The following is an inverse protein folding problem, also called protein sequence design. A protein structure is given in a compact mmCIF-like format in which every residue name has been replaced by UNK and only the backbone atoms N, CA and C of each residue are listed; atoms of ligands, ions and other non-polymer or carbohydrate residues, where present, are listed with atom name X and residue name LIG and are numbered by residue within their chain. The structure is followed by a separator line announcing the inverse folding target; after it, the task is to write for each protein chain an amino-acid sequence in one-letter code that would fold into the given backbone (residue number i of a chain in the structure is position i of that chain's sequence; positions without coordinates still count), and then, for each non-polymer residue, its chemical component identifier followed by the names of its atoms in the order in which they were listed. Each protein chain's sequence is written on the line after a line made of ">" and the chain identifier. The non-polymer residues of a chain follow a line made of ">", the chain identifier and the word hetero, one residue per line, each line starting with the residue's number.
data_IF_995212790297
#
_entry.id   IF_995212790297
#
_cell.length_a   1.000
_cell.length_b   1.000
_cell.length_c   1.000
_cell.angle_alpha   90.00
_cell.angle_beta   90.00
_cell.angle_gamma   90.00
#
_symmetry.space_group_name_H-M   'P 1'
#
loop_
_entity.id
_entity.type
_entity.pdbx_description
1 polymer ?
#
# COMPACT_ATOMS: atom_id res chain seq x y z
N UNK A 1 9.84 2.92 18.77
CA UNK A 1 10.46 3.56 17.16
C UNK A 1 10.59 5.46 16.99
N UNK A 2 11.39 5.74 17.31
CA UNK A 2 11.01 7.24 17.45
C UNK A 2 10.94 7.23 15.85
N UNK A 3 10.03 8.44 15.82
CA UNK A 3 9.04 8.87 14.42
C UNK A 3 10.76 9.69 14.38
N UNK A 4 10.97 9.89 13.04
CA UNK A 4 11.86 10.51 12.23
C UNK A 4 11.30 11.80 12.03
N UNK A 5 11.91 13.12 11.88
CA UNK A 5 11.01 14.56 11.78
C UNK A 5 10.92 14.52 10.20
N UNK A 6 10.05 15.57 10.04
CA UNK A 6 9.76 15.86 8.93
C UNK A 6 11.18 16.06 7.51
N UNK A 7 11.88 17.05 8.47
CA UNK A 7 13.40 17.30 8.26
C UNK A 7 14.34 16.67 7.72
N UNK A 8 14.26 15.49 8.41
CA UNK A 8 14.83 14.24 8.26
C UNK A 8 14.47 13.58 6.76
N UNK A 9 12.99 13.67 6.71
CA UNK A 9 12.77 13.24 5.20
C UNK A 9 13.34 14.05 4.28
N UNK A 10 12.92 15.09 4.22
CA UNK A 10 13.42 16.50 3.72
C UNK A 10 14.88 16.19 3.34
N UNK A 11 15.47 15.88 4.30
CA UNK A 11 16.99 16.37 3.64
C UNK A 11 17.59 15.13 3.41
N UNK A 12 17.10 13.73 3.47
CA UNK A 12 17.25 12.47 2.84
C UNK A 12 16.48 12.75 1.28
N UNK A 13 15.24 13.06 0.67
CA UNK A 13 15.08 13.57 -0.42
C UNK A 13 15.86 14.09 -0.97
N UNK A 14 16.30 15.73 -0.62
CA UNK A 14 17.36 16.56 -0.82
C UNK A 14 18.82 15.40 -1.38
N UNK A 15 19.36 15.04 -0.23
CA UNK A 15 20.35 14.03 -0.88
C UNK A 15 19.97 13.25 -1.91
N UNK A 16 19.30 12.27 -2.50
CA UNK A 16 19.10 11.38 -3.05
C UNK A 16 19.13 12.43 -4.49
N UNK A 17 18.39 12.98 -4.36
CA UNK A 17 18.27 14.32 -5.58
C UNK A 17 20.13 14.21 -6.09
N UNK A 18 20.54 15.64 -5.14
CA UNK A 18 21.74 16.06 -5.48
C UNK A 18 22.87 14.33 -5.55
N UNK A 19 22.46 13.06 -5.30
CA UNK A 19 23.08 12.03 -5.70
C UNK A 19 22.77 11.73 -7.06
N UNK A 20 21.81 12.07 -7.68
CA UNK A 20 21.03 11.27 -8.93
C UNK A 20 22.00 12.59 -9.71
N UNK A 21 21.80 13.79 -9.71
CA UNK A 21 22.65 15.08 -10.38
C UNK A 21 23.87 14.79 -10.77
N UNK A 22 24.49 14.08 -9.47
CA UNK A 22 25.56 13.62 -9.81
C UNK A 22 26.33 12.44 -10.41
N UNK A 23 25.42 11.55 -10.66
CA UNK A 23 25.65 10.49 -11.07
C UNK A 23 25.46 10.96 -12.97
N UNK A 24 23.98 11.57 -13.14
CA UNK A 24 24.03 12.12 -14.40
C UNK A 24 24.95 13.22 -15.15
N UNK A 25 25.77 14.15 -14.07
CA UNK A 25 26.77 14.86 -14.65
C UNK A 25 27.66 14.00 -15.16
N UNK A 26 27.92 12.82 -14.08
CA UNK A 26 29.27 11.98 -14.56
C UNK A 26 28.79 11.17 -15.94
N UNK A 27 28.12 10.24 -15.87
CA UNK A 27 27.61 9.87 -17.24
C UNK A 27 27.97 11.05 -18.11
N UNK A 28 26.86 11.55 -18.22
CA UNK A 28 27.04 12.69 -19.10
C UNK A 28 28.61 13.22 -19.60
N UNK A 29 29.76 13.42 -18.63
CA UNK A 29 30.75 13.81 -18.72
C UNK A 29 31.82 12.69 -19.53
N UNK A 30 31.48 11.38 -18.89
CA UNK A 30 32.41 10.16 -19.42
C UNK A 30 31.56 10.18 -21.04
N UNK A 31 30.53 10.10 -21.25
CA UNK A 31 30.06 10.42 -23.05
C UNK A 31 30.70 11.53 -23.49
N UNK A 32 30.59 12.45 -23.01
CA UNK A 32 31.17 13.68 -23.87
C UNK A 32 33.14 13.29 -24.11
N UNK A 33 33.52 12.86 -22.99
CA UNK A 33 35.36 12.93 -22.77
C UNK A 33 35.90 11.16 -24.13
N UNK A 34 34.66 10.60 -24.40
CA UNK A 34 34.62 9.60 -24.87
C UNK A 34 34.65 9.88 -26.78
N UNK A 35 33.42 10.80 -26.69
CA UNK A 35 33.44 11.15 -28.14
C UNK A 35 34.48 12.13 -28.18
N UNK A 36 34.93 12.90 -27.47
CA UNK A 36 36.21 14.05 -28.18
C UNK A 36 37.76 13.23 -27.34
N UNK A 37 37.93 11.95 -27.36
CA UNK A 37 38.94 11.75 -26.77
C UNK A 37 40.51 12.34 -26.00
N UNK A 38 39.29 12.35 -24.84
CA UNK A 38 40.24 13.52 -23.67
C UNK A 38 40.10 12.14 -22.93
N UNK A 39 41.60 12.46 -22.18
CA UNK A 39 42.25 11.42 -20.67
C UNK A 39 41.55 11.65 -19.77
N UNK A 40 40.03 12.05 -19.30
CA UNK A 40 39.87 12.27 -17.90
C UNK A 40 39.01 11.76 -16.85
N UNK A 41 38.52 10.53 -17.72
CA UNK A 41 37.54 9.15 -17.26
C UNK A 41 37.93 8.66 -15.65
N UNK A 42 38.95 9.38 -15.00
CA UNK A 42 38.97 8.47 -14.06
C UNK A 42 37.94 9.22 -12.52
N UNK A 43 38.27 10.70 -12.88
CA UNK A 43 37.36 11.51 -11.90
C UNK A 43 35.76 11.36 -12.14
N UNK A 44 35.94 11.28 -13.32
CA UNK A 44 33.88 11.33 -14.22
C UNK A 44 33.40 9.76 -13.60
N UNK A 45 34.08 8.59 -13.81
CA UNK A 45 34.05 7.77 -13.37
C UNK A 45 33.38 7.49 -11.56
N UNK A 46 34.56 8.07 -10.99
CA UNK A 46 34.11 7.91 -9.66
C UNK A 46 33.06 8.67 -9.08
N UNK A 47 32.60 10.18 -9.56
CA UNK A 47 31.45 10.87 -9.40
C UNK A 47 30.61 10.30 -9.78
N UNK A 48 30.36 9.21 -10.71
CA UNK A 48 29.13 8.85 -11.18
C UNK A 48 28.54 7.37 -10.67
N UNK A 49 30.10 6.61 -10.05
CA UNK A 49 30.07 5.71 -8.74
C UNK A 49 29.24 6.21 -7.89
N UNK A 50 30.04 7.18 -7.50
CA UNK A 50 29.42 7.29 -6.03
C UNK A 50 28.01 7.99 -5.72
N UNK A 51 27.64 8.55 -7.33
CA UNK A 51 26.42 9.30 -7.17
C UNK A 51 25.41 7.69 -7.38
N UNK A 52 25.26 6.94 -8.25
CA UNK A 52 24.55 5.79 -8.24
C UNK A 52 24.94 5.31 -6.49
N UNK A 53 25.71 4.74 -6.18
CA UNK A 53 25.45 4.07 -4.78
C UNK A 53 24.98 5.04 -3.76
N UNK A 54 25.43 6.16 -3.66
CA UNK A 54 24.54 7.31 -2.70
C UNK A 54 23.26 7.80 -2.73
N UNK A 55 22.79 7.43 -3.91
CA UNK A 55 20.90 7.60 -4.61
C UNK A 55 20.33 5.93 -4.01
N UNK A 56 20.88 5.08 -4.02
CA UNK A 56 20.57 3.79 -3.56
C UNK A 56 20.35 3.88 -1.96
N UNK A 57 21.55 3.68 -1.86
CA UNK A 57 21.58 4.04 0.27
C UNK A 57 20.38 5.09 0.57
N UNK A 58 20.18 6.22 -0.16
CA UNK A 58 19.20 7.56 0.39
C UNK A 58 18.12 6.58 0.15
N UNK A 59 17.88 6.07 -0.95
CA UNK A 59 16.55 5.18 -1.83
C UNK A 59 16.20 4.33 -0.40
N UNK A 60 17.10 3.36 -0.27
CA UNK A 60 16.81 2.50 0.75
C UNK A 60 16.62 3.15 2.06
N UNK A 61 17.31 4.08 2.72
CA UNK A 61 16.79 4.61 4.05
C UNK A 61 15.79 5.63 3.99
N UNK A 62 15.12 5.94 2.69
CA UNK A 62 13.69 6.78 2.37
C UNK A 62 12.55 5.77 2.57
N UNK A 63 13.02 4.22 2.09
CA UNK A 63 12.33 3.01 2.27
C UNK A 63 11.93 2.56 3.47
N UNK A 64 12.96 2.66 4.39
CA UNK A 64 12.84 2.73 5.58
C UNK A 64 11.77 3.16 6.46
N UNK A 65 12.13 4.80 6.48
CA UNK A 65 11.65 5.76 7.39
C UNK A 65 10.30 6.38 6.59
N UNK A 66 10.26 5.94 5.77
CA UNK A 66 8.53 6.00 4.80
C UNK A 66 7.51 5.34 5.68
N UNK A 67 6.19 5.68 5.91
CA UNK A 67 4.88 4.87 6.80
C UNK A 67 5.67 3.81 7.84
N UNK A 68 7.15 4.86 8.98
CA UNK A 68 6.71 4.45 9.61
C UNK A 68 5.51 4.84 10.95
N UNK A 69 5.38 4.11 11.82
CA UNK A 69 4.18 4.61 13.13
C UNK A 69 4.77 5.07 13.63
N UNK A 70 3.76 5.79 14.39
CA UNK A 70 4.19 6.26 15.99
C UNK A 70 3.86 5.34 16.71
N UNK A 71 4.59 5.29 17.89
CA UNK A 71 4.23 4.42 19.32
C UNK A 71 2.50 4.17 19.59
N UNK A 72 2.24 5.56 19.37
CA UNK A 72 0.76 5.67 19.75
C UNK A 72 -0.35 5.43 18.91
N UNK A 73 -0.23 5.30 18.04
CA UNK A 73 -0.74 5.64 16.58
C UNK A 73 -0.78 4.40 15.54
N UNK A 74 -1.65 3.38 15.39
CA UNK A 74 -0.85 2.19 14.97
C UNK A 74 -1.59 2.55 12.96
N UNK A 75 -2.45 4.20 12.78
CA UNK A 75 -2.39 4.38 11.86
C UNK A 75 -1.25 4.48 10.98
N UNK A 76 -0.96 4.52 9.33
CA UNK A 76 0.12 5.10 8.83
C UNK A 76 -1.35 6.20 7.62
N UNK A 77 -0.73 7.62 8.04
CA UNK A 77 -0.86 8.53 6.72
C UNK A 77 -0.92 8.40 5.75
N UNK A 78 -1.83 8.06 5.08
CA UNK A 78 -1.89 8.73 3.60
C UNK A 78 -1.95 9.79 3.14
N UNK A 79 -1.40 10.19 2.39
CA UNK A 79 -1.10 11.23 1.44
C UNK A 79 -2.57 11.77 0.71
N UNK A 80 -2.13 12.24 -0.10
CA UNK A 80 -3.54 12.70 -1.22
C UNK A 80 -2.98 11.72 -2.07
N UNK A 81 -1.51 11.95 -2.56
CA UNK A 81 -1.83 10.78 -4.08
C UNK A 81 -1.80 9.25 -3.49
N UNK A 82 -1.86 8.92 -2.24
CA UNK A 82 -1.84 7.38 -1.59
C UNK A 82 -3.21 7.02 -2.04
N UNK A 83 -4.31 8.07 -2.21
CA UNK A 83 -5.91 8.30 -2.49
C UNK A 83 -6.43 7.28 -3.69
N UNK A 84 -5.14 7.54 -5.07
CA UNK A 84 -5.55 7.72 -6.03
C UNK A 84 -5.24 5.87 -6.26
N UNK A 85 -5.64 5.03 -7.13
CA UNK A 85 -5.85 3.74 -7.48
C UNK A 85 -3.72 3.23 -8.08
N UNK A 86 -3.85 2.58 -7.25
CA UNK A 86 -2.23 2.14 -7.51
C UNK A 86 -1.82 1.33 -8.94
N UNK A 87 -3.14 0.77 -9.74
CA UNK A 87 -3.06 0.51 -11.42
C UNK A 87 -3.05 2.43 -12.32
N UNK A 88 -3.75 3.27 -11.63
CA UNK A 88 -3.86 4.29 -12.16
C UNK A 88 -2.29 5.18 -11.76
N UNK A 89 -1.75 5.35 -11.15
CA UNK A 89 -0.54 5.59 -11.14
C UNK A 89 0.67 4.90 -11.37
N UNK A 90 0.32 3.87 -11.66
CA UNK A 90 1.43 3.17 -12.85
C UNK A 90 0.99 3.48 -14.34
N UNK A 91 -0.42 3.87 -14.47
CA UNK A 91 -0.73 4.04 -15.87
C UNK A 91 0.06 5.57 -16.33
N UNK A 92 -0.30 6.44 -15.43
CA UNK A 92 0.40 7.53 -15.63
C UNK A 92 1.92 7.66 -14.92
N UNK A 93 2.16 6.93 -14.73
CA UNK A 93 4.29 7.40 -14.64
C UNK A 93 4.75 6.36 -16.09
N UNK A 94 3.87 5.58 -16.88
CA UNK A 94 4.37 4.81 -18.08
C UNK A 94 3.82 5.63 -19.39
N UNK A 95 3.29 6.47 -19.12
CA UNK A 95 2.49 7.62 -19.52
C UNK A 95 3.42 9.12 -20.10
N UNK A 96 4.07 9.07 -18.42
CA UNK A 96 5.28 10.11 -18.08
C UNK A 96 6.40 9.52 -18.61
N UNK A 97 6.35 8.25 -18.53
CA UNK A 97 7.92 7.86 -18.94
C UNK A 97 8.10 8.60 -20.56
N UNK A 98 6.93 7.85 -20.81
CA UNK A 98 6.79 7.96 -22.52
C UNK A 98 7.16 9.24 -23.19
N UNK A 99 6.18 10.05 -22.29
CA UNK A 99 6.53 11.66 -22.92
C UNK A 99 8.17 12.19 -22.42
N UNK A 100 8.31 11.53 -21.57
CA UNK A 100 10.13 12.20 -21.16
C UNK A 100 11.05 11.62 -22.29
N UNK A 101 10.82 10.38 -22.66
CA UNK A 101 11.57 9.78 -23.94
C UNK A 101 11.29 10.18 -25.42
N UNK A 102 9.89 11.02 -25.39
CA UNK A 102 9.95 11.67 -26.21
C UNK A 102 10.65 13.08 -26.59
N UNK A 103 10.44 13.95 -25.43
CA UNK A 103 11.00 14.78 -25.76
C UNK A 103 12.82 14.84 -25.32
N UNK A 104 13.40 14.02 -24.95
CA UNK A 104 14.90 13.67 -24.68
C UNK A 104 15.40 13.19 -26.50
N UNK A 105 13.98 12.80 -27.05
CA UNK A 105 14.59 12.92 -28.72
C UNK A 105 14.37 14.13 -29.25
N UNK A 106 13.83 15.27 -29.10
CA UNK A 106 13.65 16.14 -29.38
C UNK A 106 14.87 17.07 -29.26
N UNK A 107 15.23 17.22 -27.47
CA UNK A 107 16.50 17.68 -27.10
C UNK A 107 17.58 17.42 -27.65
N UNK A 108 17.58 16.36 -28.34
CA UNK A 108 18.99 15.25 -28.81
C UNK A 108 18.95 15.66 -30.38
N UNK A 109 17.82 16.22 -30.82
CA UNK A 109 18.15 16.61 -32.11
C UNK A 109 18.21 18.17 -32.19
N UNK A 110 18.16 18.84 -31.26
CA UNK A 110 18.20 20.50 -31.75
C UNK A 110 20.33 20.69 -31.33
N UNK A 111 20.69 21.13 -31.70
CA UNK A 111 22.13 21.66 -31.83
C UNK A 111 22.23 22.74 -30.67
N UNK A 112 22.01 22.08 -29.79
CA UNK A 112 22.72 23.09 -28.24
C UNK A 112 24.56 22.71 -28.12
N UNK A 113 25.03 23.84 -27.81
CA UNK A 113 26.49 23.73 -27.06
C UNK A 113 26.23 22.62 -25.76
N UNK A 114 27.55 21.92 -25.93
CA UNK A 114 27.49 21.21 -24.43
C UNK A 114 26.78 21.41 -22.80
N UNK A 115 27.00 22.80 -22.82
CA UNK A 115 26.69 23.28 -21.32
C UNK A 115 25.31 23.22 -21.44
N UNK A 116 24.53 23.74 -22.75
CA UNK A 116 22.98 23.54 -22.63
C UNK A 116 22.50 21.94 -22.74
N UNK A 117 23.32 21.40 -23.27
CA UNK A 117 22.48 19.57 -23.01
C UNK A 117 22.81 19.44 -22.08
N UNK A 118 23.72 19.52 -21.22
CA UNK A 118 24.19 18.82 -19.76
C UNK A 118 23.18 19.59 -18.90
N UNK A 119 22.83 20.57 -18.85
CA UNK A 119 21.66 21.21 -18.05
C UNK A 119 19.92 20.93 -18.53
N UNK A 120 19.97 20.93 -19.70
CA UNK A 120 18.62 19.85 -20.08
C UNK A 120 18.45 18.77 -20.00
N UNK A 121 19.60 17.85 -19.58
CA UNK A 121 19.64 16.54 -19.19
C UNK A 121 19.41 15.97 -17.97
N UNK A 122 20.08 17.23 -17.64
CA UNK A 122 19.78 17.08 -16.16
C UNK A 122 18.83 17.50 -15.40
N UNK A 123 18.14 18.77 -15.78
CA UNK A 123 16.58 19.24 -15.25
C UNK A 123 15.86 17.92 -16.08
N UNK A 124 15.81 17.47 -17.01
CA UNK A 124 14.87 16.28 -17.48
C UNK A 124 15.18 15.15 -16.24
N UNK A 125 16.38 14.64 -15.95
CA UNK A 125 16.21 13.42 -15.05
C UNK A 125 15.73 14.34 -13.88
N UNK A 126 16.30 15.09 -13.15
CA UNK A 126 15.72 15.90 -11.66
C UNK A 126 13.84 15.67 -12.01
N UNK A 127 12.90 16.08 -12.59
CA UNK A 127 12.11 15.66 -13.18
C UNK A 127 11.75 14.60 -12.70
N UNK A 128 12.24 13.71 -13.50
CA UNK A 128 12.15 11.95 -13.65
C UNK A 128 11.80 11.44 -12.51
N UNK A 129 12.69 11.85 -11.74
CA UNK A 129 13.32 11.32 -10.46
C UNK A 129 12.06 11.66 -9.14
N UNK A 130 11.62 13.10 -9.30
CA UNK A 130 10.52 13.74 -8.42
C UNK A 130 9.72 13.01 -8.42
N UNK A 131 8.85 12.58 -9.99
CA UNK A 131 8.11 12.10 -9.97
C UNK A 131 8.07 10.52 -9.15
N UNK A 132 9.40 9.59 -9.77
CA UNK A 132 9.33 8.48 -9.29
C UNK A 132 9.64 8.45 -7.83
N UNK A 133 10.08 9.21 -7.22
CA UNK A 133 9.80 9.20 -5.99
C UNK A 133 8.86 9.55 -5.04
N UNK A 134 7.98 10.55 -5.74
CA UNK A 134 6.36 10.32 -5.25
C UNK A 134 5.43 9.18 -5.34
N UNK A 135 5.79 8.40 -6.75
CA UNK A 135 5.00 7.30 -6.85
C UNK A 135 5.62 6.03 -5.91
N UNK A 136 7.04 6.14 -5.74
CA UNK A 136 7.38 5.31 -5.24
C UNK A 136 7.53 5.17 -3.50
N UNK A 137 7.03 6.57 -2.79
CA UNK A 137 6.86 6.47 -1.54
C UNK A 137 5.22 6.24 -1.04
N UNK A 138 4.91 6.56 -2.53
CA UNK A 138 3.29 6.07 -2.42
C UNK A 138 3.08 4.06 -2.07
N UNK A 139 3.55 3.95 -2.94
CA UNK A 139 3.47 2.60 -3.21
C UNK A 139 4.43 1.63 -1.63
N UNK A 140 5.56 2.49 -1.48
CA UNK A 140 5.74 1.90 -0.24
C UNK A 140 4.96 2.09 1.04
N UNK A 141 4.58 2.68 1.21
CA UNK A 141 3.54 3.37 2.03
C UNK A 141 2.41 2.01 2.01
N UNK A 142 1.78 1.65 1.33
CA UNK A 142 0.84 1.40 0.99
C UNK A 142 1.34 0.10 0.87
N UNK A 143 2.20 -0.71 0.72
CA UNK A 143 3.05 -1.97 1.01
C UNK A 143 3.21 -2.30 2.34
N UNK A 144 3.18 -1.21 2.96
CA UNK A 144 3.62 -1.39 4.89
C UNK A 144 2.03 -1.25 5.26
N UNK A 145 1.22 -0.69 4.92
CA UNK A 145 -0.16 -0.71 5.24
C UNK A 145 -1.06 -2.08 5.10
N UNK A 146 -0.18 -2.53 4.06
CA UNK A 146 -0.94 -3.82 3.31
C UNK A 146 -2.42 -3.54 2.58
N UNK A 147 -2.36 -2.50 1.92
CA UNK A 147 -3.55 -2.05 1.00
C UNK A 147 -3.14 -1.71 -0.43
N UNK A 148 -2.18 -1.97 -0.68
CA UNK A 148 -1.38 -2.24 -2.22
C UNK A 148 -2.64 -3.01 -3.20
N UNK A 149 -2.99 -3.72 -2.44
CA UNK A 149 -3.86 -4.98 -3.75
C UNK A 149 -5.26 -4.28 -3.60
N UNK A 150 -5.66 -4.08 -2.10
CA UNK A 150 -6.79 -3.55 -1.91
C UNK A 150 -7.52 -2.51 -2.89
N UNK A 151 -6.29 -1.42 -2.96
CA UNK A 151 -6.60 -0.02 -3.75
C UNK A 151 -6.03 -0.39 -5.06
N UNK A 152 -6.07 -1.55 -5.87
CA UNK A 152 -6.22 -1.67 -7.10
C UNK A 152 -7.57 -2.13 -7.75
N UNK A 153 -7.88 -1.49 -9.02
CA UNK A 153 -8.84 -1.22 -9.74
C UNK A 153 -8.70 -3.03 -10.27
N UNK A 154 -8.12 -3.58 -10.70
CA UNK A 154 -7.54 -4.67 -11.41
C UNK A 154 -8.00 -5.89 -10.30
N UNK A 155 -7.74 -5.32 -8.88
CA UNK A 155 -7.86 -6.17 -8.07
C UNK A 155 -9.82 -6.14 -7.71
N UNK A 156 -9.96 -4.99 -7.87
CA UNK A 156 -11.45 -5.16 -7.59
C UNK A 156 -12.37 -5.67 -8.42
N UNK A 157 -11.89 -5.31 -9.83
CA UNK A 157 -12.25 -6.23 -11.00
C UNK A 157 -12.33 -7.47 -11.11
N UNK A 158 -11.45 -8.09 -10.73
CA UNK A 158 -10.94 -9.35 -10.14
C UNK A 158 -12.15 -9.99 -9.26
N UNK A 159 -12.33 -8.95 -8.12
CA UNK A 159 -13.56 -9.65 -7.05
C UNK A 159 -14.67 -9.93 -7.70
N UNK A 160 -14.82 -8.67 -8.08
CA UNK A 160 -16.23 -8.84 -9.00
C UNK A 160 -16.74 -10.02 -9.39
N UNK A 161 -16.04 -9.81 -10.81
CA UNK A 161 -15.94 -11.57 -11.79
C UNK A 161 -16.17 -12.43 -10.52
N UNK A 162 -14.93 -12.92 -9.85
CA UNK A 162 -15.03 -14.27 -9.16
C UNK A 162 -16.46 -13.67 -8.43
N UNK A 163 -17.20 -12.68 -8.33
CA UNK A 163 -18.68 -12.88 -7.60
C UNK A 163 -19.46 -12.95 -8.30
N UNK A 164 -19.24 -12.12 -9.38
CA UNK A 164 -20.71 -12.46 -10.53
C UNK A 164 -20.48 -14.37 -10.64
N UNK A 165 -19.43 -14.65 -11.28
CA UNK A 165 -18.79 -16.08 -11.52
C UNK A 165 -19.71 -16.91 -10.18
N UNK A 166 -18.90 -16.32 -9.31
CA UNK A 166 -19.44 -17.77 -8.39
C UNK A 166 -21.52 -17.31 -7.88
N UNK A 167 -21.39 -16.26 -7.80
CA UNK A 167 -23.06 -15.91 -8.12
C UNK A 167 -24.13 -16.70 -8.86
N UNK A 168 -23.10 -16.84 -9.96
CA UNK A 168 -24.25 -17.62 -11.26
C UNK A 168 -24.21 -18.68 -11.29
N UNK A 169 -23.29 -19.44 -10.46
CA UNK A 169 -22.78 -21.00 -9.88
C UNK A 169 -24.53 -21.14 -8.70
N UNK A 170 -24.10 -20.58 -7.65
CA UNK A 170 -25.40 -21.39 -7.01
C UNK A 170 -25.59 -19.72 -5.95
N UNK A 171 -26.66 -18.84 -6.85
CA UNK A 171 -27.38 -17.80 -5.89
C UNK A 171 -28.01 -18.09 -4.81
N UNK A 172 -28.68 -19.42 -4.41
CA UNK A 172 -29.33 -20.55 -3.24
C UNK A 172 -27.85 -20.48 -2.01
N UNK A 173 -26.86 -20.62 -2.29
CA UNK A 173 -26.32 -21.18 -0.96
C UNK A 173 -25.76 -19.49 -0.71
N UNK A 174 -25.59 -18.49 -1.25
CA UNK A 174 -25.30 -17.54 -1.09
C UNK A 174 -26.14 -16.48 -0.51
N UNK A 175 -27.57 -16.87 -0.49
CA UNK A 175 -28.69 -16.57 0.49
C UNK A 175 -28.94 -17.39 1.55
N UNK A 176 -28.71 -18.35 1.51
CA UNK A 176 -28.99 -19.34 2.29
C UNK A 176 -27.84 -18.92 3.59
N UNK A 177 -26.42 -18.95 3.27
CA UNK A 177 -25.75 -18.26 4.29
C UNK A 177 -25.86 -17.04 4.99
N UNK A 178 -26.64 -16.04 4.06
CA UNK A 178 -26.95 -14.80 4.33
C UNK A 178 -27.78 -14.85 5.32
N UNK A 179 -28.91 -15.84 5.27
CA UNK A 179 -30.00 -16.18 6.18
C UNK A 179 -29.40 -16.99 7.46
N UNK A 180 -28.85 -17.99 7.33
CA UNK A 180 -28.05 -18.23 8.69
C UNK A 180 -27.19 -17.10 9.17
N UNK A 181 -26.82 -16.43 8.79
CA UNK A 181 -26.14 -15.31 9.55
C UNK A 181 -26.82 -14.56 10.24
N UNK A 182 -28.26 -13.85 9.93
CA UNK A 182 -28.88 -13.05 10.33
C UNK A 182 -29.89 -14.07 11.49
N UNK A 183 -30.04 -15.03 11.11
CA UNK A 183 -30.95 -15.96 12.14
C UNK A 183 -30.10 -15.94 13.63
N UNK A 184 -28.43 -16.23 13.28
CA UNK A 184 -27.63 -16.27 14.79
C UNK A 184 -27.83 -14.81 15.17
N UNK A 185 -27.61 -13.58 14.57
CA UNK A 185 -27.66 -12.62 15.23
C UNK A 185 -28.72 -12.29 15.47
N UNK A 186 -29.91 -12.60 15.25
CA UNK A 186 -31.55 -12.14 15.87
C UNK A 186 -31.50 -13.05 17.18
N UNK A 187 -30.81 -14.47 17.16
CA UNK A 187 -30.85 -15.03 18.73
C UNK A 187 -29.85 -14.26 19.44
N UNK A 188 -28.58 -14.10 19.11
CA UNK A 188 -27.58 -13.05 20.01
C UNK A 188 -28.26 -11.94 20.51
N UNK A 189 -29.35 -11.39 19.88
CA UNK A 189 -29.84 -9.92 20.18
C UNK A 189 -30.62 -9.72 21.03
N UNK A 190 -31.83 -11.72 21.03
CA UNK A 190 -32.88 -12.14 22.17
C UNK A 190 -31.84 -12.55 23.31
N UNK A 191 -30.86 -13.24 23.26
CA UNK A 191 -30.33 -13.52 24.18
C UNK A 191 -29.64 -12.52 25.49
N UNK A 192 -29.23 -10.95 24.71
CA UNK A 192 -28.76 -10.09 25.17
C UNK A 192 -29.81 -9.21 25.34
N UNK A 193 -31.41 -9.19 25.76
CA UNK A 193 -32.29 -8.48 25.91
C UNK A 193 -32.86 -9.48 26.59
N UNK A 194 -32.50 -10.93 26.88
CA UNK A 194 -33.19 -11.43 28.19
C UNK A 194 -34.10 -12.74 28.01
N UNK A 195 -34.08 -12.85 26.61
CA UNK A 195 -35.08 -13.83 25.97
C UNK A 195 -33.94 -14.93 26.15
N UNK A 196 -34.32 -15.95 27.11
CA UNK A 196 -33.32 -17.15 27.05
C UNK A 196 -34.24 -18.35 26.70
N UNK A 197 -34.96 -18.18 26.35
CA UNK A 197 -36.19 -19.42 25.58
C UNK A 197 -35.48 -19.48 23.79
N UNK A 198 -34.78 -18.60 23.28
CA UNK A 198 -34.81 -18.62 22.18
C UNK A 198 -33.53 -19.92 22.02
N UNK A 199 -33.74 -20.65 21.39
CA UNK A 199 -32.84 -21.92 20.85
C UNK A 199 -32.51 -22.07 19.51
N UNK A 200 -31.46 -22.25 19.03
CA UNK A 200 -30.78 -22.48 17.19
C UNK A 200 -31.00 -23.40 17.19
N UNK A 201 -31.49 -24.04 15.84
CA UNK A 201 -31.33 -25.54 15.49
C UNK A 201 -30.39 -26.21 14.62
N UNK A 202 -28.90 -26.16 15.63
CA UNK A 202 -28.06 -26.59 14.78
C UNK A 202 -27.97 -27.18 13.67
N UNK A 203 -28.78 -27.97 13.49
CA UNK A 203 -28.82 -28.89 12.18
C UNK A 203 -28.92 -27.94 10.90
N UNK A 204 -29.81 -27.28 11.04
CA UNK A 204 -30.41 -26.33 10.21
C UNK A 204 -28.61 -25.86 9.70
N UNK A 205 -27.95 -25.27 10.41
CA UNK A 205 -26.90 -24.55 9.87
C UNK A 205 -25.66 -24.82 9.24
N UNK A 206 -24.66 -24.73 8.02
CA UNK A 206 -24.18 -25.44 7.97
C UNK A 206 -22.31 -24.97 7.56
N UNK A 207 -21.28 -25.70 7.73
CA UNK A 207 -20.06 -25.16 7.82
C UNK A 207 -19.66 -24.68 9.11
N UNK A 208 -19.55 -23.14 9.31
CA UNK A 208 -18.92 -22.29 10.10
C UNK A 208 -19.88 -21.39 10.85
N UNK A 209 -21.16 -21.58 10.39
CA UNK A 209 -22.41 -21.14 10.94
C UNK A 209 -22.70 -22.39 11.84
N UNK A 210 -22.72 -23.34 11.58
CA UNK A 210 -23.30 -24.44 12.48
C UNK A 210 -22.61 -24.43 13.89
N UNK A 211 -20.67 -23.82 13.62
CA UNK A 211 -20.51 -24.10 14.82
C UNK A 211 -20.45 -22.59 15.51
N UNK A 212 -21.02 -21.93 15.09
CA UNK A 212 -21.38 -20.40 15.73
C UNK A 212 -23.06 -20.47 16.27
N UNK A 213 -23.58 -20.95 15.76
CA UNK A 213 -25.03 -21.73 16.71
C UNK A 213 -24.59 -22.64 17.72
N UNK A 214 -23.87 -23.38 17.58
CA UNK A 214 -23.66 -24.29 18.97
C UNK A 214 -23.04 -23.54 19.72
N UNK A 215 -21.95 -22.70 19.52
CA UNK A 215 -21.31 -21.97 20.79
C UNK A 215 -22.46 -20.74 21.36
N UNK A 216 -23.58 -20.30 20.31
CA UNK A 216 -24.28 -19.05 20.87
C UNK A 216 -25.40 -19.73 21.71
N UNK A 217 -25.80 -21.41 21.48
CA UNK A 217 -26.43 -22.29 22.37
C UNK A 217 -25.86 -22.47 23.78
N UNK A 218 -24.70 -22.63 23.65
CA UNK A 218 -23.72 -22.93 24.97
C UNK A 218 -24.09 -21.48 25.65
N UNK A 219 -23.47 -20.52 25.19
CA UNK A 219 -23.44 -19.24 26.23
C UNK A 219 -25.09 -19.15 26.73
N UNK A 220 -26.36 -19.25 25.92
CA UNK A 220 -27.31 -19.26 26.73
C UNK A 220 -27.77 -20.28 27.93
N UNK A 221 -27.12 -21.31 27.64
CA UNK A 221 -27.52 -22.29 28.57
C UNK A 221 -26.75 -22.26 29.63
N UNK A 222 -25.87 -21.28 29.55
CA UNK A 222 -24.46 -21.18 30.80
C UNK A 222 -25.53 -19.72 31.30
N UNK A 223 -25.96 -18.80 30.65
CA UNK A 223 -26.71 -17.94 31.18
C UNK A 223 -27.89 -18.16 32.06
N UNK A 224 -28.74 -19.28 31.47
CA UNK A 224 -30.03 -19.54 31.98
C UNK A 224 -29.61 -20.44 33.52
N UNK A 225 -28.19 -21.20 33.45
CA UNK A 225 -28.02 -21.82 34.58
C UNK A 225 -27.83 -20.64 35.58
N UNK A 226 -27.04 -20.03 35.37
CA UNK A 226 -26.10 -18.58 36.12
C UNK A 226 -27.58 -18.22 37.10
N UNK A 227 -28.29 -17.79 35.98
CA UNK A 227 -29.88 -16.78 36.58
C UNK A 227 -30.45 -18.04 37.50
N UNK A 228 -30.76 -19.58 37.03
CA UNK A 228 -31.15 -20.35 38.05
C UNK A 228 -30.50 -20.20 39.54
N UNK A 229 -29.35 -20.20 39.64
CA UNK A 229 -28.61 -20.44 40.74
C UNK A 229 -28.38 -19.15 41.43
N UNK A 230 -28.56 -17.83 40.90
CA UNK A 230 -29.21 -17.11 41.56
C UNK A 230 -29.93 -16.77 41.84
N UNK A 231 -31.39 -16.97 41.21
CA UNK A 231 -32.41 -16.73 42.03
C UNK A 231 -32.67 -17.78 43.22
N UNK A 232 -32.17 -19.10 42.92
CA UNK A 232 -31.69 -20.26 44.22
C UNK A 232 -31.46 -19.53 45.43
N UNK A 233 -30.09 -19.10 45.41
CA UNK A 233 -29.40 -18.56 46.29
C UNK A 233 -30.12 -17.38 46.99
N UNK A 234 -30.95 -16.69 46.26
CA UNK A 234 -31.58 -15.31 46.53
C UNK A 234 -32.70 -15.73 47.92
N UNK A 235 -33.19 -16.93 47.28
CA UNK A 235 -34.83 -17.72 48.02
C UNK A 235 -34.02 -18.50 49.41
N UNK A 236 -32.98 -18.47 49.40
CA UNK A 236 -32.65 -19.27 50.21
C UNK A 236 -31.97 -18.36 51.52
N UNK A 237 -31.76 -17.15 51.49
CA UNK A 237 -31.37 -15.69 52.77
C UNK A 237 -32.95 -15.30 53.44
#
# INVERSE_FOLDING_TARGET
>A
MKEYSNGIKGAAVVMHQLCLVLMVCGLYGIGYNMRMHYNGLGLLSTLTIFGLVGSFVMLAFLTGITGRRSEDDQHIYLGGVDKIYTDVELVIFIVFIYAMLYLCKDIRNMQFEFAGLLVAAGTLAYIMDVVFLIIYLSIVRRAKDNTLFTHSLIYIFICFLRRVITSGKNPRLCTRKALERIEIQEAIEAIASGALDTKLNVEEFHGQERELAGAVNNIRAGLSDAIMDRIRNERMK
#
